data_IF_247712311171
#
_entry.id   IF_247712311171
#
_cell.length_a   1.000
_cell.length_b   1.000
_cell.length_c   1.000
_cell.angle_alpha   90.00
_cell.angle_beta   90.00
_cell.angle_gamma   90.00
#
_symmetry.space_group_name_H-M   'P 1'
#
loop_
_entity.id
_entity.type
_entity.pdbx_description
1 polymer ?
#
# COMPACT_ATOMS: atom_id res chain seq x y z
N UNK A 1 10.61 6.37 -9.08
CA UNK A 1 9.45 6.41 -10.20
C UNK A 1 9.16 5.12 -10.66
N UNK A 2 7.99 4.76 -9.99
CA UNK A 2 7.41 3.32 -10.42
C UNK A 2 7.05 2.90 -11.51
N UNK A 3 7.03 3.88 -12.63
CA UNK A 3 6.14 3.80 -14.25
C UNK A 3 7.44 3.40 -14.87
N UNK A 4 8.68 4.16 -14.83
CA UNK A 4 9.68 3.95 -15.42
C UNK A 4 10.06 2.72 -15.09
N UNK A 5 10.20 2.27 -13.82
CA UNK A 5 10.47 0.94 -13.86
C UNK A 5 9.72 -0.29 -14.60
N UNK A 6 8.60 -0.28 -14.67
CA UNK A 6 7.89 -0.90 -15.53
C UNK A 6 8.03 -0.88 -16.76
N UNK A 7 8.37 0.50 -17.54
CA UNK A 7 8.63 0.73 -18.96
C UNK A 7 9.42 -0.28 -18.82
N UNK A 8 10.90 -0.31 -18.52
CA UNK A 8 12.06 -0.63 -18.73
C UNK A 8 11.91 -2.17 -19.00
N UNK A 9 11.24 -2.47 -17.63
CA UNK A 9 10.92 -3.95 -17.52
C UNK A 9 10.35 -4.65 -18.68
N UNK A 10 9.22 -3.86 -19.22
CA UNK A 10 8.66 -4.17 -20.58
C UNK A 10 9.28 -4.26 -21.80
N UNK A 11 10.53 -3.02 -22.06
CA UNK A 11 11.09 -3.06 -23.22
C UNK A 11 11.99 -4.24 -23.32
N UNK A 12 12.93 -4.42 -22.17
CA UNK A 12 13.53 -5.80 -21.53
C UNK A 12 12.65 -6.98 -21.96
N UNK A 13 11.63 -7.36 -21.17
CA UNK A 13 10.98 -8.68 -21.78
C UNK A 13 10.53 -8.73 -22.57
N UNK A 14 10.50 -8.10 -23.82
CA UNK A 14 10.35 -8.23 -25.14
C UNK A 14 11.58 -9.41 -25.79
N UNK A 15 12.59 -9.19 -25.30
CA UNK A 15 14.00 -10.01 -25.62
C UNK A 15 14.09 -10.54 -24.82
N UNK A 16 13.58 -11.00 -23.85
CA UNK A 16 13.72 -12.34 -22.82
C UNK A 16 12.26 -12.89 -22.95
N UNK A 17 13.15 -14.67 -23.00
CA UNK A 17 11.88 -15.92 -23.12
C UNK A 17 11.49 -15.64 -21.66
N UNK A 18 12.54 -16.24 -20.43
CA UNK A 18 11.86 -15.94 -19.41
C UNK A 18 11.25 -14.80 -18.35
N UNK A 19 11.02 -14.78 -17.57
CA UNK A 19 10.35 -13.90 -16.22
C UNK A 19 11.27 -13.11 -15.84
N UNK A 20 11.45 -11.53 -15.46
CA UNK A 20 12.23 -11.18 -15.01
C UNK A 20 12.06 -10.73 -13.82
N UNK A 21 12.90 -11.26 -12.91
CA UNK A 21 12.45 -10.94 -11.39
C UNK A 21 12.91 -9.33 -10.67
N UNK A 22 11.57 -8.69 -10.99
CA UNK A 22 12.43 -7.19 -10.46
C UNK A 22 11.42 -6.39 -9.12
N UNK A 23 11.86 -5.92 -8.49
CA UNK A 23 10.92 -5.79 -7.31
C UNK A 23 10.71 -3.99 -7.05
N UNK A 24 9.21 -3.58 -7.51
CA UNK A 24 9.14 -2.30 -7.26
C UNK A 24 8.96 -1.44 -5.92
N UNK A 25 9.91 -1.08 -5.25
CA UNK A 25 9.65 -0.53 -3.69
C UNK A 25 8.73 0.71 -3.75
N UNK A 26 7.88 0.98 -3.20
CA UNK A 26 6.85 2.00 -2.83
C UNK A 26 7.03 2.67 -1.14
N UNK A 27 6.41 3.36 -0.97
CA UNK A 27 6.83 4.07 0.62
C UNK A 27 5.88 3.41 1.27
N UNK A 28 5.46 3.51 2.33
CA UNK A 28 4.35 2.64 3.18
C UNK A 28 2.80 3.61 2.57
N UNK A 29 2.90 4.89 3.23
CA UNK A 29 2.11 5.74 2.68
C UNK A 29 1.52 6.14 0.99
N UNK A 30 2.14 5.12 0.01
CA UNK A 30 1.46 5.14 -0.76
C UNK A 30 -0.13 4.21 -1.13
N UNK A 31 -0.46 5.69 -2.11
CA UNK A 31 -2.42 5.23 -2.07
C UNK A 31 -2.22 3.40 -2.94
N UNK A 32 -3.38 2.79 -2.48
CA UNK A 32 -3.92 1.24 -3.14
C UNK A 32 -3.78 1.74 -4.55
N UNK A 33 -4.67 2.89 -5.10
CA UNK A 33 -4.96 3.10 -6.20
C UNK A 33 -3.51 3.41 -7.55
N UNK A 34 -2.63 3.95 -6.58
CA UNK A 34 -1.21 3.76 -7.49
C UNK A 34 -0.68 2.66 -7.85
N UNK A 35 -1.11 1.27 -6.79
CA UNK A 35 -0.47 -0.19 -6.77
C UNK A 35 -1.63 -0.35 -7.71
N UNK A 36 -2.45 -0.41 -8.17
CA UNK A 36 -3.48 -1.00 -8.94
C UNK A 36 -3.18 -0.46 -10.19
N UNK A 37 -2.79 0.99 -10.47
CA UNK A 37 -2.44 1.19 -11.68
C UNK A 37 -1.13 0.62 -12.48
N UNK A 38 0.67 0.27 -11.03
CA UNK A 38 1.25 -0.49 -11.70
C UNK A 38 0.63 -1.73 -12.15
N UNK A 39 0.15 -2.48 -11.62
CA UNK A 39 -0.64 -3.91 -11.85
C UNK A 39 -0.70 -3.42 -13.58
N UNK A 40 -1.89 -2.77 -13.78
CA UNK A 40 -2.13 -2.49 -15.03
C UNK A 40 -1.56 -2.17 -15.86
N UNK A 41 -0.57 -1.25 -15.99
CA UNK A 41 0.58 -0.85 -16.80
C UNK A 41 1.19 -1.66 -16.69
N UNK A 42 1.70 -2.68 -16.15
CA UNK A 42 2.60 -3.82 -16.37
C UNK A 42 2.09 -5.11 -17.11
N UNK A 43 0.21 -4.83 -16.79
CA UNK A 43 -0.23 -5.62 -18.27
C UNK A 43 0.01 -5.49 -19.30
N UNK A 44 -0.25 -3.73 -19.64
CA UNK A 44 -0.62 -3.24 -20.94
C UNK A 44 0.81 -3.27 -21.67
N UNK A 45 2.29 -2.82 -20.57
CA UNK A 45 3.48 -3.43 -21.06
C UNK A 45 3.78 -5.15 -21.91
N UNK A 46 2.90 -5.72 -21.69
CA UNK A 46 3.57 -7.24 -22.07
C UNK A 46 4.14 -7.70 -20.56
N UNK A 47 4.47 -7.67 -19.55
CA UNK A 47 5.18 -7.89 -18.44
C UNK A 47 4.50 -9.86 -18.46
N UNK A 48 5.38 -10.52 -18.06
CA UNK A 48 5.41 -11.80 -17.17
C UNK A 48 4.92 -11.30 -16.22
N UNK A 49 5.26 -10.83 -15.18
CA UNK A 49 5.42 -10.88 -13.94
C UNK A 49 5.72 -9.57 -13.25
N UNK A 50 5.26 -8.63 -12.24
CA UNK A 50 6.17 -7.63 -11.34
C UNK A 50 5.86 -8.06 -9.90
N UNK A 51 7.02 -7.72 -9.16
CA UNK A 51 6.73 -7.87 -7.93
C UNK A 51 6.72 -6.24 -7.25
N UNK A 52 6.03 -6.09 -6.22
CA UNK A 52 5.86 -4.61 -5.64
C UNK A 52 6.39 -4.91 -4.28
N UNK A 53 6.85 -4.70 -3.69
CA UNK A 53 7.15 -4.56 -1.79
C UNK A 53 6.76 -3.00 -1.41
N UNK A 54 5.62 -2.72 -0.80
CA UNK A 54 5.95 -1.40 0.05
C UNK A 54 5.60 -1.28 1.66
N UNK A 55 6.45 -0.78 1.50
CA UNK A 55 7.13 -0.24 3.17
C UNK A 55 6.03 -0.90 4.25
N UNK A 56 6.29 -1.30 5.29
CA UNK A 56 5.45 -1.69 5.93
C UNK A 56 4.49 -2.66 6.26
N UNK A 57 4.35 -3.07 4.49
CA UNK A 57 3.56 -4.28 4.50
C UNK A 57 3.83 -5.33 4.97
N UNK A 58 5.26 -6.00 5.19
CA UNK A 58 5.44 -6.87 6.52
C UNK A 58 6.27 -6.35 6.99
N UNK A 59 6.80 -8.02 8.24
CA UNK A 59 8.04 -7.16 9.17
C UNK A 59 9.26 -7.12 8.34
N UNK A 60 9.39 -5.93 9.04
CA UNK A 60 10.63 -5.26 8.57
C UNK A 60 11.84 -7.05 8.53
N UNK A 61 12.60 -7.07 7.65
CA UNK A 61 13.50 -7.96 7.62
C UNK A 61 15.05 -7.86 8.43
N UNK A 62 15.01 -6.58 8.86
CA UNK A 62 15.67 -6.20 9.60
C UNK A 62 15.15 -5.72 11.03
N UNK A 63 15.10 -6.29 11.63
CA UNK A 63 14.54 -5.72 13.26
C UNK A 63 15.68 -5.50 14.36
N UNK A 64 15.60 -4.37 14.63
CA UNK A 64 16.40 -4.46 16.09
C UNK A 64 15.47 -5.43 17.36
N UNK A 65 16.27 -6.19 17.62
CA UNK A 65 15.07 -6.75 18.77
C UNK A 65 14.55 -6.00 19.94
N UNK A 66 13.06 -5.84 19.78
CA UNK A 66 12.62 -4.75 20.56
C UNK A 66 11.69 -4.00 20.36
N UNK A 67 12.49 -3.35 18.93
CA UNK A 67 11.99 -2.30 18.69
C UNK A 67 10.67 -2.70 17.63
N UNK A 68 9.54 -2.10 18.00
CA UNK A 68 8.50 -2.34 16.84
C UNK A 68 8.01 -1.04 16.54
N UNK A 69 7.55 -0.82 15.09
CA UNK A 69 7.21 -0.17 14.41
C UNK A 69 5.75 0.94 15.22
N UNK A 70 5.52 2.19 14.54
CA UNK A 70 4.19 2.78 14.85
C UNK A 70 3.26 1.80 14.40
N UNK A 71 2.81 1.34 13.18
CA UNK A 71 2.74 0.43 12.11
C UNK A 71 2.06 -0.59 13.21
N UNK A 72 3.14 -1.41 13.62
CA UNK A 72 3.00 -2.61 14.31
C UNK A 72 2.68 -2.60 15.68
N UNK A 73 2.32 -1.28 16.04
CA UNK A 73 1.94 -1.06 17.61
C UNK A 73 0.35 -0.79 17.35
N UNK A 74 0.26 0.05 16.32
CA UNK A 74 -1.29 0.44 16.21
C UNK A 74 -2.24 -0.59 15.35
N UNK A 75 -1.83 -1.33 14.11
CA UNK A 75 -2.38 -2.34 13.14
C UNK A 75 -3.11 -3.29 13.63
N UNK A 76 -3.18 -3.24 15.35
CA UNK A 76 -4.03 -4.64 16.30
C UNK A 76 -4.85 -4.05 16.78
N UNK A 77 -4.92 -2.60 17.12
CA UNK A 77 -6.08 -1.88 17.57
C UNK A 77 -7.34 -1.60 16.74
N UNK A 78 -7.88 -1.92 17.97
CA UNK A 78 -9.45 -1.67 17.26
C UNK A 78 -9.93 -0.10 17.65
N UNK A 79 -10.61 0.63 16.87
CA UNK A 79 -10.76 1.82 16.33
C UNK A 79 -12.64 1.84 16.61
N UNK A 80 -13.23 2.24 16.97
CA UNK A 80 -14.91 2.85 16.96
C UNK A 80 -14.85 3.63 15.37
N UNK A 81 -15.17 3.40 14.64
CA UNK A 81 -15.82 4.34 13.51
C UNK A 81 -17.38 4.39 13.52
N UNK A 82 -17.73 5.49 13.92
CA UNK A 82 -18.80 5.75 12.85
C UNK A 82 -19.40 6.22 11.30
N UNK A 83 -20.11 5.41 11.06
CA UNK A 83 -20.28 5.28 9.26
C UNK A 83 -21.41 6.69 9.03
N UNK A 84 -20.90 7.65 7.97
CA UNK A 84 -21.90 8.89 7.66
C UNK A 84 -22.79 8.30 7.40
N UNK A 85 -23.19 7.18 6.90
CA UNK A 85 -24.13 6.69 6.07
C UNK A 85 -25.54 6.08 6.84
N UNK A 86 -24.94 5.43 7.61
CA UNK A 86 -25.86 4.71 8.35
C UNK A 86 -26.18 4.44 9.95
N UNK A 87 -25.54 5.41 10.36
CA UNK A 87 -24.73 5.57 11.71
C UNK A 87 -24.53 4.57 12.59
N UNK A 88 -24.25 3.34 12.29
CA UNK A 88 -23.77 2.64 12.45
C UNK A 88 -22.17 2.46 12.70
N UNK A 89 -22.27 1.95 14.64
CA UNK A 89 -20.87 1.76 14.71
C UNK A 89 -20.13 0.44 14.43
N UNK A 90 -18.85 0.86 13.66
CA UNK A 90 -18.20 -0.65 12.94
C UNK A 90 -16.84 -0.35 13.87
N UNK A 91 -16.52 -1.47 14.30
CA UNK A 91 -15.10 -1.81 14.62
C UNK A 91 -14.19 -2.97 13.88
N UNK A 92 -13.21 -1.72 13.38
CA UNK A 92 -12.14 -1.77 12.19
C UNK A 92 -10.85 -2.28 13.39
N UNK A 93 -9.78 -3.20 12.58
CA UNK A 93 -8.73 -3.01 12.49
C UNK A 93 -7.61 -1.32 12.30
N UNK A 94 -6.82 -1.40 12.53
CA UNK A 94 -5.84 -0.39 12.18
C UNK A 94 -5.27 -0.57 10.47
N UNK A 95 -5.32 -1.94 10.48
CA UNK A 95 -4.67 -2.33 8.99
C UNK A 95 -6.17 -2.26 8.34
N UNK A 96 -7.23 -2.10 8.47
CA UNK A 96 -8.37 -2.50 7.82
C UNK A 96 -8.51 -1.26 6.81
N UNK A 97 -8.64 -1.74 5.24
CA UNK A 97 -8.97 -0.67 4.05
C UNK A 97 -10.61 0.03 4.27
N UNK A 98 -10.71 1.40 4.36
CA UNK A 98 -11.84 1.84 4.04
C UNK A 98 -11.51 3.20 3.24
N UNK A 99 -12.27 3.44 2.57
CA UNK A 99 -13.18 4.23 1.92
C UNK A 99 -12.99 5.65 2.85
N UNK A 100 -12.70 6.53 1.96
CA UNK A 100 -12.55 8.19 2.87
C UNK A 100 -13.86 8.93 2.00
N UNK A 101 -14.48 9.65 2.76
CA UNK A 101 -15.12 10.57 1.62
C UNK A 101 -14.66 11.14 0.48
N UNK A 102 -13.44 11.50 0.37
CA UNK A 102 -13.14 11.96 -0.60
C UNK A 102 -12.49 10.39 -1.49
N UNK A 103 -13.23 9.55 -1.67
CA UNK A 103 -13.12 8.39 -2.57
C UNK A 103 -11.95 8.10 -2.89
N UNK A 104 -11.14 8.02 -1.72
CA UNK A 104 -9.57 7.40 -1.33
C UNK A 104 -10.08 6.03 -0.90
N UNK A 105 -9.17 5.25 -1.09
CA UNK A 105 -8.76 4.10 -0.31
C UNK A 105 -7.50 4.02 0.71
N UNK A 106 -7.74 4.33 2.23
CA UNK A 106 -6.95 3.88 2.75
C UNK A 106 -6.79 3.15 4.40
N UNK A 107 -5.88 2.99 4.95
CA UNK A 107 -6.19 2.04 6.12
C UNK A 107 -6.61 3.03 7.16
N UNK A 108 -7.52 2.34 8.04
CA UNK A 108 -7.48 3.53 9.10
C UNK A 108 -6.60 3.94 10.07
N UNK A 109 -5.16 3.13 10.37
CA UNK A 109 -4.45 4.20 10.67
C UNK A 109 -3.82 5.05 10.25
N UNK A 110 -3.92 5.09 9.47
CA UNK A 110 -3.42 5.81 8.26
C UNK A 110 -4.22 7.24 7.94
N UNK A 111 -5.50 7.00 7.39
CA UNK A 111 -6.28 8.27 7.83
C UNK A 111 -6.34 8.91 9.40
N UNK A 112 -6.25 7.79 10.31
CA UNK A 112 -6.29 8.45 11.81
C UNK A 112 -4.96 9.48 11.85
N UNK A 113 -3.82 9.06 11.10
CA UNK A 113 -2.06 9.60 11.42
C UNK A 113 -2.32 11.37 10.56
N UNK A 114 -3.19 10.78 9.23
CA UNK A 114 -2.97 11.81 8.30
C UNK A 114 -3.92 13.27 9.11
N UNK A 115 -5.19 12.88 9.76
CA UNK A 115 -5.80 13.70 10.55
C UNK A 115 -4.83 14.21 11.73
N UNK A 116 -4.05 13.97 12.39
CA UNK A 116 -3.72 14.12 13.45
C UNK A 116 -2.61 15.34 12.87
N UNK A 117 -1.85 14.49 11.98
CA UNK A 117 -0.77 15.90 11.16
C UNK A 117 -1.68 17.16 10.35
N UNK A 118 -2.74 17.17 9.73
CA UNK A 118 -3.76 18.02 9.61
C UNK A 118 -4.50 19.01 10.77
N UNK A 119 -4.44 18.21 11.99
CA UNK A 119 -4.70 18.84 13.37
C UNK A 119 -3.97 19.79 13.89
N UNK A 120 -2.39 19.51 13.83
CA UNK A 120 -1.64 19.97 14.41
C UNK A 120 -0.83 21.17 13.33
#
# INVERSE_FOLDING_TARGET
>A
NAEKRVEIQGRCQKYVDHSISSTVNLPETIEPEVISNIYLLAWKKGLKGITIYRDGSRYPVLQVEGQKTEFQKMKDKLYKILLSDTQEEVTLKGDDVILTPDERLTTVYHYLKEKEKNNA
#
